data_IF_324933618789
#
_entry.id   IF_324933618789
#
_cell.length_a   1.000
_cell.length_b   1.000
_cell.length_c   1.000
_cell.angle_alpha   90.00
_cell.angle_beta   90.00
_cell.angle_gamma   90.00
#
_symmetry.space_group_name_H-M   'P 1'
#
loop_
_entity.id
_entity.type
_entity.pdbx_description
1 polymer ?
#
# COMPACT_ATOMS: atom_id res chain seq x y z
N UNK A 1 -16.95 5.92 -15.57
CA UNK A 1 -16.36 4.68 -15.02
C UNK A 1 -17.02 5.09 -13.44
N UNK A 2 -17.40 3.71 -12.55
CA UNK A 2 -17.14 4.13 -11.12
C UNK A 2 -16.28 4.03 -10.47
N UNK A 3 -15.48 5.59 -10.19
CA UNK A 3 -14.49 5.92 -9.14
C UNK A 3 -14.69 5.55 -7.95
N UNK A 4 -15.16 4.13 -7.60
CA UNK A 4 -15.83 3.46 -6.45
C UNK A 4 -14.49 2.69 -5.86
N UNK A 5 -14.03 3.42 -4.39
CA UNK A 5 -12.92 2.84 -3.93
C UNK A 5 -12.73 1.66 -3.49
N UNK A 6 -13.90 1.16 -3.38
CA UNK A 6 -14.16 -0.23 -2.63
C UNK A 6 -13.16 -1.61 -3.10
N UNK A 7 -12.33 -1.22 -3.84
CA UNK A 7 -11.27 -2.40 -4.82
C UNK A 7 -10.48 -2.38 -3.47
N UNK A 8 -10.31 -1.23 -3.19
CA UNK A 8 -8.89 -1.05 -2.15
C UNK A 8 -9.16 -1.55 -0.71
N UNK A 9 -10.48 -1.53 -0.26
CA UNK A 9 -10.89 -1.90 1.08
C UNK A 9 -10.76 -3.40 1.10
N UNK A 10 -11.56 -3.94 0.20
CA UNK A 10 -11.58 -5.65 -0.36
C UNK A 10 -10.22 -5.86 0.12
N UNK A 11 -9.27 -5.43 -0.83
CA UNK A 11 -7.46 -5.83 -0.80
C UNK A 11 -7.15 -5.92 0.57
N UNK A 12 -7.55 -4.23 0.82
CA UNK A 12 -6.83 -4.68 2.34
C UNK A 12 -7.19 -5.46 3.32
N UNK A 13 -8.60 -5.85 3.45
CA UNK A 13 -9.20 -6.85 4.53
C UNK A 13 -8.38 -8.22 3.83
N UNK A 14 -8.44 -8.67 2.74
CA UNK A 14 -7.64 -10.03 2.37
C UNK A 14 -6.13 -9.83 3.20
N UNK A 15 -5.10 -8.99 2.75
CA UNK A 15 -4.01 -8.67 3.15
C UNK A 15 -4.14 -8.91 4.72
N UNK A 16 -4.84 -8.18 5.60
CA UNK A 16 -4.83 -8.02 6.41
C UNK A 16 -5.21 -9.50 7.28
N UNK A 17 -6.03 -10.50 7.07
CA UNK A 17 -6.49 -11.86 6.94
C UNK A 17 -4.92 -12.77 6.70
N UNK A 18 -3.81 -12.50 5.81
CA UNK A 18 -3.00 -13.21 5.32
C UNK A 18 -1.36 -12.42 5.60
N UNK A 19 -1.86 -11.64 7.17
CA UNK A 19 -0.47 -10.98 7.92
C UNK A 19 0.35 -10.36 6.57
N UNK A 20 -0.05 -10.17 5.39
CA UNK A 20 0.92 -9.17 4.34
C UNK A 20 0.97 -7.80 4.49
N UNK A 21 1.99 -7.13 3.54
CA UNK A 21 2.20 -5.79 3.50
C UNK A 21 1.42 -5.13 2.38
N UNK A 22 1.07 -3.91 2.15
CA UNK A 22 0.27 -3.06 0.94
C UNK A 22 1.52 -2.12 0.69
N UNK A 23 1.33 -1.91 -0.53
CA UNK A 23 2.19 -0.22 -0.55
C UNK A 23 1.07 0.17 -0.90
N UNK A 24 0.81 1.45 -0.61
CA UNK A 24 -0.07 2.33 -1.17
C UNK A 24 0.58 3.55 -2.35
N UNK A 25 0.71 3.68 -3.49
CA UNK A 25 1.56 4.62 -4.31
C UNK A 25 0.44 5.91 -4.63
N UNK A 26 0.69 6.64 -4.42
CA UNK A 26 0.31 8.28 -4.85
C UNK A 26 1.13 8.85 -5.18
N UNK A 27 0.66 9.52 -6.41
CA UNK A 27 1.36 10.84 -6.79
C UNK A 27 0.08 12.12 -6.84
N UNK A 28 0.63 13.12 -6.51
CA UNK A 28 0.19 14.26 -6.39
C UNK A 28 -0.49 14.74 -7.93
N UNK A 29 0.12 14.80 -8.79
CA UNK A 29 -0.23 14.82 -10.30
C UNK A 29 -1.63 13.72 -10.84
N UNK A 30 -1.95 12.88 -9.78
CA UNK A 30 -3.20 11.58 -10.05
C UNK A 30 -4.41 12.18 -9.02
N UNK A 31 -4.38 13.47 -8.19
CA UNK A 31 -5.48 13.83 -7.13
C UNK A 31 -5.97 15.11 -7.60
N UNK A 32 -6.88 14.68 -7.83
CA UNK A 32 -7.97 15.70 -7.53
C UNK A 32 -8.37 16.47 -6.00
N UNK A 33 -7.39 17.90 -6.35
CA UNK A 33 -8.32 18.80 -5.23
C UNK A 33 -9.25 19.18 -5.54
N UNK A 34 -9.52 19.94 -6.55
CA UNK A 34 -10.68 20.56 -6.59
C UNK A 34 -12.04 20.43 -7.19
N UNK A 35 -12.22 18.85 -6.95
CA UNK A 35 -13.48 18.55 -6.65
C UNK A 35 -14.36 18.42 -7.80
N UNK A 36 -13.37 18.34 -8.95
CA UNK A 36 -13.93 18.34 -10.72
C UNK A 36 -13.69 17.40 -11.36
N UNK A 37 -14.72 16.50 -11.86
CA UNK A 37 -14.58 15.65 -12.24
C UNK A 37 -13.20 15.30 -13.45
N UNK A 38 -12.30 15.14 -13.59
CA UNK A 38 -11.20 15.04 -14.74
C UNK A 38 -10.30 13.70 -14.75
N UNK A 39 -10.69 13.25 -16.22
CA UNK A 39 -10.33 11.64 -16.80
C UNK A 39 -9.28 11.19 -15.85
N UNK A 40 -7.81 11.67 -15.50
CA UNK A 40 -7.08 10.79 -14.96
C UNK A 40 -6.62 11.76 -13.80
N UNK A 41 -7.69 11.94 -12.94
CA UNK A 41 -7.37 11.96 -12.02
C UNK A 41 -7.71 11.35 -11.07
N UNK A 42 -8.06 10.91 -9.70
CA UNK A 42 -8.99 10.65 -8.85
C UNK A 42 -9.32 11.59 -7.95
N UNK A 43 -10.44 11.97 -7.08
CA UNK A 43 -10.79 12.63 -6.00
C UNK A 43 -9.96 12.43 -4.82
N UNK A 44 -9.74 13.54 -4.51
CA UNK A 44 -8.60 13.34 -3.18
C UNK A 44 -8.91 12.61 -2.04
N UNK A 45 -10.75 12.94 -2.13
CA UNK A 45 -11.89 12.23 -1.01
C UNK A 45 -11.40 10.59 -0.72
N UNK A 46 -11.06 9.71 -2.16
CA UNK A 46 -10.79 8.22 -2.11
C UNK A 46 -9.50 7.93 -1.26
N UNK A 47 -8.72 8.88 -1.60
CA UNK A 47 -6.96 8.75 -0.60
C UNK A 47 -7.57 8.64 0.68
N UNK A 48 -7.90 10.03 1.32
CA UNK A 48 -8.24 10.46 2.47
C UNK A 48 -9.37 9.21 3.31
N UNK A 49 -10.84 8.94 2.68
CA UNK A 49 -10.67 7.75 3.05
C UNK A 49 -10.49 6.61 3.73
N UNK A 50 -9.51 6.03 2.48
CA UNK A 50 -8.51 5.04 3.16
C UNK A 50 -7.36 5.26 3.94
N UNK A 51 -7.68 6.10 4.28
CA UNK A 51 -6.70 6.55 5.16
C UNK A 51 -6.70 6.10 6.02
N UNK A 52 -8.22 6.95 6.67
CA UNK A 52 -9.37 6.65 7.51
C UNK A 52 -10.09 5.70 7.88
N UNK A 53 -10.17 4.74 7.04
CA UNK A 53 -10.59 3.26 7.28
C UNK A 53 -9.21 2.74 7.58
N UNK A 54 -7.70 2.79 7.11
CA UNK A 54 -6.77 1.62 7.75
C UNK A 54 -6.79 1.78 9.12
N UNK A 55 -6.88 3.30 9.59
CA UNK A 55 -6.68 3.79 10.86
C UNK A 55 -7.86 3.66 11.65
N UNK A 56 -9.19 2.84 11.33
CA UNK A 56 -10.12 2.87 12.19
C UNK A 56 -9.97 1.24 12.34
N UNK A 57 -10.45 0.10 10.81
CA UNK A 57 -10.46 -0.99 11.18
C UNK A 57 -9.31 -1.82 11.53
N UNK A 58 -7.98 -1.21 11.45
CA UNK A 58 -7.08 -2.21 12.19
C UNK A 58 -6.15 -1.30 13.05
N UNK A 59 -6.43 -0.51 13.74
CA UNK A 59 -6.46 0.08 14.52
C UNK A 59 -5.58 -0.70 15.84
N UNK A 60 -4.23 -0.68 15.90
CA UNK A 60 -3.11 -1.71 16.77
C UNK A 60 -2.84 -2.44 15.87
N UNK A 61 -3.35 -2.93 14.86
CA UNK A 61 -2.86 -4.38 14.12
C UNK A 61 -1.89 -3.67 12.94
N UNK A 62 -1.36 -2.68 12.70
CA UNK A 62 -0.87 -2.51 11.19
C UNK A 62 0.49 -1.94 11.78
N UNK A 63 1.41 -2.17 10.83
CA UNK A 63 2.92 -1.02 11.04
C UNK A 63 2.87 -0.22 9.36
N UNK A 64 2.98 0.82 9.91
CA UNK A 64 3.09 2.02 8.75
C UNK A 64 4.29 2.95 9.20
N UNK A 65 5.47 2.37 8.58
CA UNK A 65 6.85 3.21 8.80
C UNK A 65 7.42 3.27 7.62
N UNK A 66 8.67 4.46 7.39
CA UNK A 66 9.67 4.76 6.26
C UNK A 66 9.70 3.54 5.21
N UNK A 67 10.01 3.43 4.01
CA UNK A 67 10.59 2.27 3.07
C UNK A 67 11.94 1.52 3.63
N UNK A 68 12.54 2.73 4.33
CA UNK A 68 14.04 2.42 4.97
C UNK A 68 13.71 1.15 6.40
N UNK A 69 12.74 1.54 7.19
CA UNK A 69 12.81 0.91 8.73
C UNK A 69 11.86 -0.19 7.68
N UNK A 70 11.27 -0.47 6.98
CA UNK A 70 10.97 -1.94 6.42
C UNK A 70 12.12 -2.58 5.99
N UNK A 71 12.69 -1.91 4.84
CA UNK A 71 13.94 -2.47 4.94
C UNK A 71 15.06 -2.95 6.08
N UNK A 72 15.03 -2.32 6.36
CA UNK A 72 16.03 -2.67 7.73
C UNK A 72 15.92 -3.99 8.49
N UNK A 73 14.12 -3.65 8.87
CA UNK A 73 13.61 -4.85 9.19
C UNK A 73 13.92 -6.31 8.74
N UNK A 74 13.42 -6.24 7.44
CA UNK A 74 13.07 -7.50 6.69
C UNK A 74 14.59 -8.10 6.31
N UNK A 75 15.57 -6.87 6.51
CA UNK A 75 17.38 -7.55 6.17
C UNK A 75 18.05 -8.16 7.77
N UNK A 76 17.05 -7.71 8.73
CA UNK A 76 17.32 -8.62 9.94
C UNK A 76 16.59 -9.86 10.73
N UNK A 77 15.64 -9.62 10.12
CA UNK A 77 14.66 -10.90 10.25
C UNK A 77 14.63 -11.98 9.31
N UNK A 78 14.80 -11.90 7.88
CA UNK A 78 14.87 -12.75 6.79
C UNK A 78 16.33 -13.57 6.63
N UNK A 79 16.12 -14.90 7.33
CA UNK A 79 17.19 -15.38 6.92
C UNK A 79 17.57 -15.77 5.87
N UNK A 80 18.71 -14.85 4.68
CA UNK A 80 19.32 -15.40 4.00
C UNK A 80 19.76 -16.46 3.39
N UNK A 81 18.95 -17.84 3.00
CA UNK A 81 19.57 -18.91 2.60
C UNK A 81 20.47 -18.46 1.59
N UNK A 82 21.66 -18.91 1.89
CA UNK A 82 22.95 -18.61 1.02
C UNK A 82 22.91 -19.75 -0.03
N UNK A 83 22.03 -20.49 -0.30
CA UNK A 83 22.29 -21.91 -0.95
C UNK A 83 21.78 -21.24 -2.51
N UNK A 84 21.08 -20.39 -2.71
CA UNK A 84 21.04 -20.12 -4.44
C UNK A 84 22.08 -19.08 -5.19
N UNK A 85 22.77 -20.05 -5.93
CA UNK A 85 23.72 -19.90 -7.05
C UNK A 85 23.20 -19.32 -8.18
N UNK A 86 22.74 -17.61 -7.88
CA UNK A 86 21.88 -16.89 -8.79
C UNK A 86 23.62 -17.36 -10.15
N UNK A 87 22.98 -18.38 -11.22
CA UNK A 87 24.11 -17.94 -12.34
C UNK A 87 23.26 -16.82 -13.02
N UNK A 88 23.40 -15.77 -13.11
CA UNK A 88 23.38 -14.76 -14.11
C UNK A 88 24.26 -15.06 -15.52
N UNK A 89 23.01 -15.54 -16.37
CA UNK A 89 23.85 -15.98 -17.43
C UNK A 89 23.76 -14.64 -18.35
N UNK A 90 25.04 -13.81 -18.44
CA UNK A 90 24.99 -12.76 -19.78
C UNK A 90 24.67 -12.82 -20.89
#
# INVERSE_FOLDING_TARGET
MNEDPDIYYTKLNWIAENGGMELVNVHPDYLNFENKHLLEEFQVRHYIELLYYVKLEFEWKYWNELPLEVAAYSKRTIKMDRTCECKIYL
#
